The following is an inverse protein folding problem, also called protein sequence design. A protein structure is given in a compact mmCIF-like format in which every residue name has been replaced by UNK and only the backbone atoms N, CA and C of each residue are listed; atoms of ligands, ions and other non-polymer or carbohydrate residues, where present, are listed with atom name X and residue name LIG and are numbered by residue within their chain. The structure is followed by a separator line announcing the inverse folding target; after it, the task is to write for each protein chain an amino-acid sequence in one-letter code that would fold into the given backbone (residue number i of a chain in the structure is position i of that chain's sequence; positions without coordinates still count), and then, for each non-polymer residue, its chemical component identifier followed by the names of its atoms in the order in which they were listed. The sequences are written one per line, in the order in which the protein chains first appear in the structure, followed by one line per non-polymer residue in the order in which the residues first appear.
data_IF_951020914678
#
_entry.id   IF_951020914678
#
_cell.length_a   1.000
_cell.length_b   1.000
_cell.length_c   1.000
_cell.angle_alpha   90.00
_cell.angle_beta   90.00
_cell.angle_gamma   90.00
#
_symmetry.space_group_name_H-M   'P 1'
#
loop_
_entity.id
_entity.type
_entity.pdbx_description
1 polymer ?
#
# COMPACT_ATOMS: atom_id res chain seq x y z
N UNK A 1 -9.19 -75.39 4.78
CA UNK A 1 -8.33 -75.48 5.38
C UNK A 1 -7.80 -73.96 5.03
N UNK A 2 -7.49 -73.39 6.23
CA UNK A 2 -6.41 -71.80 5.53
C UNK A 2 -6.98 -70.58 5.30
N UNK A 3 -6.51 -70.11 6.24
CA UNK A 3 -6.76 -68.74 6.09
C UNK A 3 -6.09 -67.57 6.20
N UNK A 4 -5.74 -66.12 5.24
CA UNK A 4 -5.02 -65.04 5.51
C UNK A 4 -5.63 -64.27 4.39
N UNK A 5 -6.48 -62.91 5.42
CA UNK A 5 -5.94 -61.79 6.05
C UNK A 5 -4.79 -61.00 4.91
N UNK A 6 -5.80 -59.77 5.06
CA UNK A 6 -5.14 -58.38 4.97
C UNK A 6 -6.13 -57.33 4.75
N UNK A 7 -6.18 -56.34 5.21
CA UNK A 7 -6.25 -55.18 5.58
C UNK A 7 -7.15 -54.47 4.16
N UNK A 8 -8.19 -53.25 4.66
CA UNK A 8 -8.27 -52.66 5.36
C UNK A 8 -7.75 -51.03 4.64
N UNK A 9 -8.75 -49.96 4.72
CA UNK A 9 -8.42 -48.77 4.08
C UNK A 9 -8.95 -47.88 3.82
N UNK A 10 -10.09 -46.96 4.43
CA UNK A 10 -10.85 -45.77 4.12
C UNK A 10 -9.87 -44.90 3.41
N UNK A 11 -10.15 -44.52 2.30
CA UNK A 11 -9.64 -43.66 1.56
C UNK A 11 -10.88 -43.38 0.30
N UNK A 12 -11.38 -42.28 1.16
CA UNK A 12 -11.94 -40.99 0.66
C UNK A 12 -12.66 -40.22 1.34
N UNK A 13 -12.22 -39.76 2.15
CA UNK A 13 -12.24 -38.58 3.21
C UNK A 13 -11.29 -37.33 3.23
N UNK A 14 -9.92 -38.11 2.96
CA UNK A 14 -9.10 -36.99 2.57
C UNK A 14 -8.88 -35.63 1.59
N UNK A 15 -9.48 -35.92 0.43
CA UNK A 15 -9.71 -35.03 -0.17
C UNK A 15 -10.68 -33.55 -0.33
N UNK A 16 -11.58 -33.63 1.27
CA UNK A 16 -12.46 -32.81 1.08
C UNK A 16 -11.74 -32.03 2.11
N UNK A 17 -10.90 -31.67 2.89
CA UNK A 17 -10.34 -31.33 3.95
C UNK A 17 -8.89 -30.54 3.84
N UNK A 18 -8.54 -30.31 2.46
CA UNK A 18 -7.17 -29.46 2.01
C UNK A 18 -7.59 -28.41 1.72
N UNK A 19 -8.83 -27.77 1.35
CA UNK A 19 -9.10 -26.35 0.91
C UNK A 19 -9.27 -25.49 1.62
N UNK A 20 -9.54 -25.19 3.76
CA UNK A 20 -9.55 -24.03 4.37
C UNK A 20 -8.83 -24.41 5.26
N UNK A 21 -7.38 -24.04 5.02
CA UNK A 21 -6.21 -23.84 6.12
C UNK A 21 -5.30 -23.15 5.86
N UNK A 22 -5.79 -22.24 4.31
CA UNK A 22 -4.46 -20.63 4.47
C UNK A 22 -4.85 -19.43 4.85
N UNK A 23 -6.24 -19.00 5.42
CA UNK A 23 -6.17 -17.76 5.82
C UNK A 23 -6.35 -17.49 7.07
N UNK A 24 -5.25 -18.47 7.76
CA UNK A 24 -5.01 -17.59 9.14
C UNK A 24 -3.91 -17.72 9.82
N UNK A 25 -2.83 -17.65 9.00
CA UNK A 25 -1.42 -17.79 9.81
C UNK A 25 -0.43 -16.92 9.01
N UNK A 26 -0.79 -15.62 9.59
CA UNK A 26 -0.45 -14.50 9.21
C UNK A 26 1.25 -14.70 9.90
N UNK A 27 2.27 -15.58 10.05
CA UNK A 27 3.29 -15.79 10.95
C UNK A 27 3.51 -14.38 12.07
N UNK A 28 3.90 -14.96 13.26
CA UNK A 28 4.60 -13.37 14.08
C UNK A 28 5.06 -12.83 13.04
N UNK A 29 4.78 -11.41 13.54
CA UNK A 29 5.54 -10.78 12.79
C UNK A 29 6.84 -10.91 13.55
N UNK A 30 7.90 -10.80 13.64
CA UNK A 30 9.18 -10.79 14.50
C UNK A 30 9.43 -8.35 13.89
N UNK A 31 9.28 -8.17 16.00
CA UNK A 31 9.71 -6.67 15.75
C UNK A 31 10.55 -6.41 15.04
N UNK A 32 10.89 -5.75 14.53
CA UNK A 32 12.18 -5.32 13.62
C UNK A 32 12.42 -4.04 14.13
N UNK A 33 11.09 -3.34 14.63
CA UNK A 33 11.31 -2.19 15.15
C UNK A 33 12.68 -1.43 15.86
N UNK A 34 13.21 -2.08 16.76
CA UNK A 34 14.72 -1.85 17.11
C UNK A 34 15.77 -2.30 16.61
N UNK A 35 15.83 -3.02 15.39
CA UNK A 35 17.01 -3.10 15.26
C UNK A 35 18.01 -2.13 14.61
N UNK A 36 19.22 -2.51 14.26
CA UNK A 36 20.30 -1.40 14.22
C UNK A 36 20.07 -1.17 12.42
N UNK A 37 19.71 -1.98 11.77
CA UNK A 37 19.55 -2.17 10.55
C UNK A 37 18.41 -1.28 9.67
N UNK A 38 18.27 -0.21 9.32
CA UNK A 38 17.81 0.31 8.59
C UNK A 38 16.52 -0.57 7.52
N UNK A 39 17.23 -1.37 6.36
CA UNK A 39 16.28 -2.15 5.90
C UNK A 39 15.38 -3.09 6.90
N UNK A 40 15.58 -3.82 8.08
CA UNK A 40 14.89 -4.33 8.80
C UNK A 40 13.42 -3.27 9.76
N UNK A 41 14.22 -2.14 9.73
CA UNK A 41 12.89 -1.00 10.62
C UNK A 41 12.06 -0.67 9.07
N UNK A 42 12.57 -0.35 8.10
CA UNK A 42 11.58 -0.01 6.85
C UNK A 42 10.64 -1.75 7.04
N UNK A 43 11.10 -2.70 7.00
CA UNK A 43 10.68 -3.96 6.27
C UNK A 43 9.40 -3.78 7.67
N UNK A 44 9.48 -3.50 8.80
CA UNK A 44 8.52 -3.67 9.65
C UNK A 44 6.85 -2.78 9.38
N UNK A 45 7.11 -1.77 9.01
CA UNK A 45 6.13 -1.09 8.48
C UNK A 45 5.68 -1.34 6.99
N UNK A 46 6.93 -1.25 6.09
CA UNK A 46 6.21 -1.49 4.59
C UNK A 46 6.58 -3.02 4.14
N UNK A 47 7.13 -3.61 4.85
CA UNK A 47 7.14 -5.25 4.12
C UNK A 47 5.84 -5.95 4.27
N UNK A 48 4.83 -5.15 4.80
CA UNK A 48 3.54 -5.80 4.61
C UNK A 48 2.65 -5.90 4.18
N UNK A 49 2.54 -6.90 2.87
CA UNK A 49 1.70 -7.25 2.22
C UNK A 49 0.05 -6.16 2.21
N UNK A 50 -0.48 -6.75 2.97
CA UNK A 50 -1.52 -5.84 3.30
C UNK A 50 -1.41 -4.16 3.32
N UNK A 51 -0.36 -3.58 4.06
CA UNK A 51 -0.14 -1.96 4.65
C UNK A 51 0.19 -1.79 3.25
N UNK A 52 0.73 -2.52 2.40
CA UNK A 52 0.97 -1.91 0.94
C UNK A 52 0.30 -1.57 0.11
N UNK A 53 -0.86 -2.82 0.13
CA UNK A 53 -1.77 -2.35 -0.86
C UNK A 53 -2.80 -1.86 -0.04
N UNK A 54 -3.13 -1.46 0.76
CA UNK A 54 -3.57 -0.10 1.53
C UNK A 54 -3.28 1.37 1.11
N UNK A 55 -2.06 1.42 1.24
CA UNK A 55 -0.70 3.06 1.01
C UNK A 55 -1.28 2.56 -0.69
N UNK A 56 -1.44 1.84 -1.56
CA UNK A 56 -1.51 1.72 -2.75
C UNK A 56 -3.19 2.57 -3.10
N UNK A 57 -3.76 2.25 -2.70
CA UNK A 57 -5.55 2.59 -2.05
C UNK A 57 -5.51 4.09 -1.87
N UNK A 58 -5.23 4.72 -0.96
CA UNK A 58 -4.60 5.76 -0.60
C UNK A 58 -4.12 7.36 -1.27
N UNK A 59 -2.84 6.48 -1.94
CA UNK A 59 -2.13 6.98 -3.29
C UNK A 59 -2.97 7.22 -4.13
N UNK A 60 -4.19 6.58 -4.66
CA UNK A 60 -5.19 6.69 -5.42
C UNK A 60 -6.34 6.83 -5.19
N UNK A 61 -5.76 8.05 -3.86
CA UNK A 61 -7.00 8.99 -3.59
C UNK A 61 -8.20 8.26 -3.24
N UNK A 62 -8.10 6.96 -2.54
CA UNK A 62 -9.24 6.27 -1.84
C UNK A 62 -8.98 6.33 -0.32
N UNK A 63 -9.22 7.25 0.13
CA UNK A 63 -9.43 7.31 1.55
C UNK A 63 -10.38 6.97 2.73
N UNK A 64 -11.71 6.18 2.32
CA UNK A 64 -12.70 5.88 2.74
C UNK A 64 -12.49 4.64 3.14
N UNK A 65 -12.76 3.87 4.35
CA UNK A 65 -12.93 2.52 4.77
C UNK A 65 -13.68 1.88 3.89
N UNK A 66 -14.61 1.89 3.36
CA UNK A 66 -15.70 1.16 2.73
C UNK A 66 -15.59 0.82 1.53
N UNK A 67 -14.48 2.27 0.56
CA UNK A 67 -14.05 2.09 -0.47
C UNK A 67 -12.67 1.12 -0.71
N UNK A 68 -11.59 1.51 0.27
CA UNK A 68 -10.72 0.61 0.54
C UNK A 68 -10.94 -1.01 0.87
N UNK A 69 -12.04 -1.20 1.40
CA UNK A 69 -12.45 -2.79 1.38
C UNK A 69 -12.90 -3.46 0.36
N UNK A 70 -14.37 -2.69 -0.75
CA UNK A 70 -14.61 -3.27 -1.55
C UNK A 70 -13.40 -2.90 -2.70
N UNK A 71 -12.11 -2.47 -3.07
CA UNK A 71 -11.34 -2.63 -3.95
C UNK A 71 -10.47 -3.92 -3.37
N UNK A 72 -9.84 -3.93 -2.23
CA UNK A 72 -8.87 -5.22 -2.15
C UNK A 72 -9.78 -6.12 -1.40
N UNK A 73 -11.31 -6.00 -1.10
CA UNK A 73 -12.07 -7.25 -0.85
C UNK A 73 -11.38 -8.44 0.19
N UNK A 74 -10.90 -7.04 1.33
CA UNK A 74 -10.67 -7.74 2.53
C UNK A 74 -11.20 -8.04 3.50
N UNK A 75 -11.14 -8.75 4.41
CA UNK A 75 -11.80 -8.56 5.78
C UNK A 75 -11.70 -7.46 6.35
N UNK A 76 -12.73 -7.16 7.58
CA UNK A 76 -12.55 -6.34 8.09
C UNK A 76 -11.92 -6.09 9.14
N UNK A 77 -11.54 -7.38 10.37
CA UNK A 77 -10.45 -7.32 10.99
C UNK A 77 -9.04 -7.08 10.30
N UNK A 78 -8.48 -7.26 9.42
CA UNK A 78 -6.75 -7.66 8.33
C UNK A 78 -7.19 -6.33 8.11
N UNK A 79 -7.84 -5.03 7.48
CA UNK A 79 -8.21 -3.81 7.31
C UNK A 79 -8.26 -2.99 8.28
N UNK A 80 -8.90 -3.29 9.44
CA UNK A 80 -8.55 -2.29 10.43
C UNK A 80 -7.41 -2.33 11.33
N UNK A 81 -6.69 -3.71 11.18
CA UNK A 81 -5.35 -3.71 11.63
C UNK A 81 -4.40 -2.61 11.12
N UNK A 82 -4.59 -3.11 9.82
CA UNK A 82 -3.80 -2.26 8.89
C UNK A 82 -3.82 -0.86 9.28
N UNK A 83 -5.16 -0.28 8.75
CA UNK A 83 -5.25 1.27 9.39
C UNK A 83 -4.67 1.52 10.23
N UNK A 84 -4.94 0.73 11.55
CA UNK A 84 -4.59 1.14 12.65
C UNK A 84 -2.79 0.95 12.79
N UNK A 85 -2.02 0.06 12.18
CA UNK A 85 -0.86 0.12 12.15
C UNK A 85 -0.47 1.16 11.90
N UNK A 86 -1.16 1.63 9.90
CA UNK A 86 -0.28 2.70 9.20
C UNK A 86 -0.43 4.02 9.85
N UNK A 87 -1.47 3.93 10.82
CA UNK A 87 -1.63 5.26 11.60
C UNK A 87 -0.49 5.66 12.58
N UNK A 88 -0.45 4.67 13.35
CA UNK A 88 0.42 4.32 14.43
C UNK A 88 1.64 4.11 14.05
N UNK A 89 2.59 3.67 12.85
CA UNK A 89 3.32 4.24 12.53
C UNK A 89 3.56 5.61 11.80
N UNK A 90 2.98 6.26 12.21
CA UNK A 90 2.70 7.96 11.32
C UNK A 90 2.53 7.93 9.73
N UNK A 91 2.31 7.00 8.78
CA UNK A 91 2.14 7.10 7.28
C UNK A 91 0.89 7.69 6.72
N UNK A 92 -0.16 7.31 7.91
CA UNK A 92 -1.69 7.67 7.76
C UNK A 92 -2.14 8.42 8.59
N UNK A 93 -2.37 9.36 8.53
CA UNK A 93 -3.88 10.31 9.80
C UNK A 93 -5.13 10.13 9.44
N UNK A 94 -5.79 10.01 10.09
CA UNK A 94 -7.41 10.23 10.08
C UNK A 94 -7.84 11.56 9.92
N UNK A 95 -8.96 12.25 8.98
CA UNK A 95 -9.53 13.00 9.39
C UNK A 95 -10.68 13.41 8.75
N UNK A 96 -11.37 14.28 9.54
CA UNK A 96 -12.92 14.29 9.52
C UNK A 96 -13.32 15.18 8.11
N UNK A 97 -13.98 14.32 7.34
CA UNK A 97 -14.86 14.49 6.23
C UNK A 97 -16.68 15.08 6.37
N UNK A 98 -17.48 15.36 5.52
CA UNK A 98 -18.68 15.78 5.33
C UNK A 98 -19.29 15.19 4.79
N UNK A 99 -20.02 14.23 4.51
CA UNK A 99 -21.26 13.87 3.51
C UNK A 99 -22.24 13.70 3.54
N UNK A 100 -22.73 15.08 4.26
CA UNK A 100 -24.20 15.58 4.34
C UNK A 100 -24.41 15.81 6.32
N UNK A 101 -25.03 14.81 6.74
CA UNK A 101 -25.41 15.06 8.23
C UNK A 101 -24.84 14.13 9.28
N UNK A 102 -23.27 13.38 8.69
CA UNK A 102 -22.74 13.15 9.72
C UNK A 102 -21.22 13.10 8.91
N UNK A 103 -20.72 13.90 10.45
CA UNK A 103 -18.93 13.94 10.51
C UNK A 103 -18.63 12.12 10.47
N UNK A 104 -17.77 11.63 9.11
CA UNK A 104 -17.15 10.55 8.67
C UNK A 104 -15.60 10.84 8.93
N UNK A 105 -14.83 9.81 8.67
CA UNK A 105 -13.37 10.02 8.77
C UNK A 105 -12.73 9.26 7.42
N UNK A 106 -11.93 9.78 6.93
CA UNK A 106 -11.20 9.30 6.35
C UNK A 106 -9.57 9.26 6.46
N UNK A 107 -8.59 8.35 5.55
CA UNK A 107 -7.77 8.04 6.02
C UNK A 107 -6.90 8.98 4.60
N UNK A 108 -5.54 9.91 5.41
CA UNK A 108 -4.97 10.51 4.39
C UNK A 108 -3.45 10.63 4.59
N UNK A 109 -2.80 10.94 3.41
CA UNK A 109 -1.23 10.59 3.53
C UNK A 109 -0.66 11.59 4.60
N UNK A 110 0.35 11.39 5.58
CA UNK A 110 1.27 12.27 5.86
C UNK A 110 2.49 12.35 4.81
N UNK A 111 3.44 13.89 5.60
CA UNK A 111 4.73 13.76 4.77
C UNK A 111 5.59 12.62 4.98
N UNK A 112 5.28 11.67 6.16
CA UNK A 112 5.87 10.54 6.28
C UNK A 112 5.62 9.03 5.23
N UNK A 113 3.96 9.36 5.45
CA UNK A 113 3.69 8.49 4.03
C UNK A 113 3.63 8.79 2.76
N UNK A 114 3.71 9.69 2.69
CA UNK A 114 4.07 10.63 1.16
C UNK A 114 5.58 10.18 0.92
N UNK A 115 6.58 9.82 1.52
CA UNK A 115 7.87 9.80 1.67
C UNK A 115 7.96 7.87 1.03
N UNK A 116 7.26 7.56 1.37
CA UNK A 116 6.86 5.91 0.70
C UNK A 116 6.72 5.23 -0.66
N UNK A 117 6.58 6.62 -1.46
CA UNK A 117 5.83 6.55 -2.90
C UNK A 117 7.29 5.80 -3.91
N UNK A 118 8.83 6.01 -3.36
CA UNK A 118 9.85 5.54 -3.91
C UNK A 118 9.99 4.33 -3.54
N UNK A 119 9.29 3.39 -2.69
CA UNK A 119 9.25 2.30 -2.46
C UNK A 119 8.08 1.16 -3.24
N UNK A 120 6.90 2.03 -3.16
CA UNK A 120 5.74 1.28 -4.33
C UNK A 120 5.89 1.47 -4.98
N UNK A 121 6.85 2.25 -5.98
CA UNK A 121 7.68 2.38 -7.17
C UNK A 121 8.12 1.40 -7.51
N UNK A 122 9.05 1.09 -6.29
CA UNK A 122 10.47 0.37 -6.66
C UNK A 122 9.48 -1.14 -7.16
N UNK A 123 8.43 -1.32 -6.36
CA UNK A 123 8.02 -2.76 -6.14
C UNK A 123 6.88 -3.20 -7.24
N UNK A 124 6.58 -1.86 -8.24
CA UNK A 124 5.80 -2.10 -9.11
C UNK A 124 6.72 -2.20 -10.49
N UNK A 125 7.71 -1.75 -10.41
CA UNK A 125 8.67 -1.60 -11.68
C UNK A 125 9.44 -2.76 -11.56
N UNK A 126 9.58 -3.65 -10.59
CA UNK A 126 10.74 -4.81 -10.02
C UNK A 126 9.88 -5.80 -10.70
N UNK A 127 8.29 -6.00 -10.33
CA UNK A 127 7.31 -6.76 -10.10
C UNK A 127 7.17 -6.51 -12.00
N UNK A 128 6.05 -5.81 -12.51
CA UNK A 128 6.20 -5.57 -13.96
C UNK A 128 7.76 -6.19 -15.10
N UNK A 129 9.00 -6.09 -14.26
CA UNK A 129 9.97 -6.59 -14.88
C UNK A 129 10.68 -7.91 -14.83
N UNK A 130 9.96 -8.42 -14.09
CA UNK A 130 10.82 -9.62 -13.26
C UNK A 130 9.31 -11.23 -13.37
N UNK A 131 8.26 -10.54 -12.90
CA UNK A 131 6.83 -11.39 -12.93
C UNK A 131 5.75 -12.00 -14.05
N UNK A 132 5.73 -12.92 -14.35
CA UNK A 132 4.50 -12.78 -15.62
C UNK A 132 3.41 -12.37 -14.78
N UNK A 133 2.44 -11.41 -15.47
CA UNK A 133 0.81 -11.02 -15.47
C UNK A 133 0.13 -11.86 -15.75
N UNK A 134 -1.12 -12.34 -15.45
CA UNK A 134 -2.19 -13.01 -16.21
C UNK A 134 -2.97 -12.43 -16.89
N UNK A 135 -2.65 -12.58 -18.27
CA UNK A 135 -3.35 -11.73 -19.53
C UNK A 135 -2.92 -10.39 -19.87
N UNK A 136 -2.93 -9.75 -20.93
CA UNK A 136 -2.15 -8.58 -21.48
C UNK A 136 -1.65 -7.18 -20.58
N UNK A 137 -0.45 -7.51 -20.69
CA UNK A 137 0.23 -5.99 -19.76
C UNK A 137 0.96 -6.03 -18.95
N UNK A 138 1.71 -5.52 -18.21
CA UNK A 138 2.07 -5.05 -16.76
C UNK A 138 0.95 -4.13 -16.57
N UNK A 139 0.34 -4.68 -15.07
CA UNK A 139 -0.86 -3.81 -14.55
C UNK A 139 -1.14 -2.34 -14.26
N UNK A 140 0.67 -1.96 -13.92
CA UNK A 140 0.93 -0.70 -13.25
C UNK A 140 2.19 -0.23 -14.20
N UNK A 141 1.80 1.20 -14.35
CA UNK A 141 3.52 1.84 -14.92
C UNK A 141 3.39 3.03 -14.02
N UNK A 142 4.59 3.31 -13.46
CA UNK A 142 4.95 4.60 -13.20
C UNK A 142 4.89 5.32 -13.83
N UNK A 143 4.14 6.63 -14.30
CA UNK A 143 4.25 7.75 -15.48
C UNK A 143 4.83 8.96 -14.49
N UNK A 144 5.58 10.18 -15.05
CA UNK A 144 5.94 11.36 -14.43
C UNK A 144 4.93 12.45 -15.15
N UNK A 145 4.46 12.79 -14.88
CA UNK A 145 3.62 13.96 -15.33
C UNK A 145 3.96 14.74 -15.78
N UNK A 146 4.51 15.17 -16.00
CA UNK A 146 5.08 16.64 -16.24
C UNK A 146 6.09 16.13 -18.12
N UNK A 147 6.21 15.38 -18.49
CA UNK A 147 7.00 14.92 -19.39
C UNK A 147 6.20 13.49 -19.72
N UNK A 148 4.88 13.30 -19.36
CA UNK A 148 4.17 12.07 -19.88
C UNK A 148 4.77 10.77 -19.68
N UNK A 149 5.63 10.48 -19.60
CA UNK A 149 6.64 9.04 -20.16
C UNK A 149 6.61 8.31 -18.84
N UNK A 150 6.68 6.91 -19.36
CA UNK A 150 7.21 6.29 -18.65
C UNK A 150 7.96 6.01 -18.08
N UNK A 151 8.81 5.61 -16.53
CA UNK A 151 9.75 5.51 -16.54
C UNK A 151 10.17 4.39 -15.37
N UNK A 152 11.73 4.00 -15.73
CA UNK A 152 12.12 2.28 -14.69
C UNK A 152 12.60 2.39 -13.86
N UNK A 153 12.70 4.18 -13.31
CA UNK A 153 13.74 4.03 -11.51
C UNK A 153 12.25 4.51 -10.82
N UNK A 154 13.10 4.23 -9.72
CA UNK A 154 11.43 4.56 -8.56
C UNK A 154 11.72 5.75 -7.86
N UNK A 155 12.72 6.43 -8.01
CA UNK A 155 12.71 8.09 -7.49
C UNK A 155 13.36 9.25 -8.85
N UNK A 156 13.28 8.38 -9.70
CA UNK A 156 14.03 9.72 -10.92
C UNK A 156 13.44 9.30 -12.66
N UNK A 157 12.77 10.35 -12.99
CA UNK A 157 12.17 9.63 -14.70
C UNK A 157 13.21 9.68 -15.22
N UNK A 158 13.32 8.77 -15.73
CA UNK A 158 14.52 8.10 -16.82
C UNK A 158 14.73 8.80 -18.36
N UNK A 159 13.56 9.63 -18.30
CA UNK A 159 12.96 10.28 -19.68
C UNK A 159 13.70 11.64 -19.67
N UNK A 160 13.44 12.55 -18.30
CA UNK A 160 13.65 13.39 -18.34
C UNK A 160 14.69 14.12 -17.21
N UNK A 161 14.91 13.01 -16.23
CA UNK A 161 15.98 12.95 -15.14
C UNK A 161 15.62 14.17 -13.48
N UNK A 162 14.39 14.23 -13.52
CA UNK A 162 13.53 15.05 -12.86
C UNK A 162 12.87 14.17 -11.86
N UNK A 163 13.12 14.14 -10.50
CA UNK A 163 13.13 13.31 -9.33
C UNK A 163 11.43 13.26 -9.24
N UNK A 164 11.10 11.86 -8.47
CA UNK A 164 9.73 11.48 -8.58
C UNK A 164 9.02 12.21 -7.22
N UNK A 165 7.74 12.91 -6.94
CA UNK A 165 7.21 13.28 -6.15
C UNK A 165 5.48 12.47 -6.14
N UNK A 166 5.12 12.36 -5.39
CA UNK A 166 3.52 12.29 -5.38
C UNK A 166 2.99 13.03 -6.41
N UNK A 167 2.80 14.51 -6.21
CA UNK A 167 2.60 15.55 -6.76
C UNK A 167 3.05 15.34 -8.25
N UNK A 168 3.90 14.91 -8.95
CA UNK A 168 3.94 15.07 -10.16
C UNK A 168 4.41 13.34 -10.92
N UNK A 169 3.74 12.41 -10.02
CA UNK A 169 3.64 10.81 -10.26
C UNK A 169 2.27 10.63 -10.83
N UNK A 170 2.11 9.79 -11.70
CA UNK A 170 0.76 8.82 -12.06
C UNK A 170 1.05 7.58 -11.65
N UNK A 171 0.39 6.71 -11.53
CA UNK A 171 -0.15 5.37 -11.72
C UNK A 171 -1.17 5.16 -12.88
N UNK A 172 -0.63 3.98 -13.82
CA UNK A 172 -1.42 3.93 -14.87
C UNK A 172 -1.83 2.03 -14.75
N UNK A 173 -3.23 1.98 -14.79
CA UNK A 173 -3.41 0.43 -14.59
C UNK A 173 -5.03 0.49 -15.19
N UNK A 174 -4.81 -0.09 -16.49
CA UNK A 174 -5.80 -0.80 -17.68
C UNK A 174 -7.37 -0.85 -16.99
N UNK A 175 -6.85 -1.95 -15.91
CA UNK A 175 -8.46 -2.62 -15.18
C UNK A 175 -8.80 -1.55 -14.44
N UNK A 176 -8.20 -0.18 -14.08
CA UNK A 176 -8.60 1.09 -13.00
C UNK A 176 -9.22 2.33 -13.93
N UNK A 177 -8.30 2.47 -15.08
CA UNK A 177 -8.74 3.57 -15.86
C UNK A 177 -7.79 3.47 -17.18
N UNK A 178 -8.72 4.34 -18.10
CA UNK A 178 -8.33 4.31 -19.63
C UNK A 178 -6.77 5.62 -19.50
N UNK A 179 -6.68 6.28 -18.26
CA UNK A 179 -5.92 7.10 -18.27
C UNK A 179 -4.86 7.06 -16.97
N UNK A 180 -4.01 7.57 -16.71
CA UNK A 180 -2.82 7.89 -15.44
C UNK A 180 -3.58 7.97 -14.47
N UNK A 181 -3.67 7.37 -12.97
CA UNK A 181 -4.10 8.25 -12.47
C UNK A 181 -3.39 9.06 -11.31
N UNK A 182 -3.57 10.33 -11.50
CA UNK A 182 -2.63 11.01 -10.24
C UNK A 182 -2.43 10.58 -9.02
N UNK A 183 -1.52 10.77 -8.50
CA UNK A 183 -1.06 10.23 -6.96
C UNK A 183 -1.98 11.77 -5.87
N UNK A 184 -2.58 11.28 -4.93
CA UNK A 184 -2.44 12.09 -3.84
C UNK A 184 -1.57 12.44 -2.77
N UNK A 185 -1.28 13.55 -2.64
CA UNK A 185 -0.12 14.17 -1.85
C UNK A 185 -0.50 14.23 -0.32
N UNK A 186 0.11 14.30 0.61
CA UNK A 186 -0.09 15.13 1.78
C UNK A 186 -0.56 16.28 1.97
N UNK A 187 -1.43 16.61 3.10
CA UNK A 187 -1.90 17.84 3.54
C UNK A 187 -0.70 18.66 3.71
N UNK A 188 -0.43 19.95 2.63
CA UNK A 188 0.46 20.98 3.11
C UNK A 188 0.51 21.53 4.52
N UNK A 189 0.78 20.86 5.76
CA UNK A 189 1.18 21.57 6.74
C UNK A 189 1.23 23.45 6.72
N UNK A 190 0.42 24.34 6.28
CA UNK A 190 0.65 25.59 6.73
C UNK A 190 1.27 26.20 7.39
N UNK A 191 2.60 26.06 7.23
CA UNK A 191 3.43 27.04 8.57
C UNK A 191 3.23 28.07 8.44
N UNK A 192 1.93 28.42 9.56
CA UNK A 192 1.86 30.29 9.37
C UNK A 192 3.37 31.04 10.27
N UNK A 193 4.22 31.40 9.72
CA UNK A 193 5.26 32.18 10.17
C UNK A 193 4.63 33.29 10.84
N UNK A 194 3.86 33.08 12.48
CA UNK A 194 3.77 34.15 13.19
C UNK A 194 5.25 34.72 13.48
N UNK A 195 6.05 35.52 12.45
CA UNK A 195 7.39 36.21 13.00
C UNK A 195 6.92 36.89 14.00
N UNK A 196 7.81 37.31 14.94
CA UNK A 196 7.55 38.02 16.06
C UNK A 196 8.42 39.27 15.75
N UNK A 197 7.61 40.32 15.02
CA UNK A 197 8.56 41.49 15.07
C UNK A 197 9.25 41.83 15.97
N UNK A 198 10.29 42.07 15.58
CA UNK A 198 11.50 42.47 17.05
C UNK A 198 11.42 43.76 16.72
N UNK A 199 10.76 44.78 17.37
CA UNK A 199 10.85 46.55 17.83
C UNK A 199 12.20 46.84 18.39
N UNK A 200 12.93 47.39 17.33
CA UNK A 200 14.31 47.81 17.97
C UNK A 200 13.39 49.35 18.29
N UNK A 201 14.70 49.97 19.39
CA UNK A 201 13.75 50.74 20.35
C UNK A 201 15.08 51.95 20.14
N UNK A 202 14.17 52.97 19.51
CA UNK A 202 15.81 54.37 19.16
C UNK A 202 17.02 54.37 19.92
#
# INVERSE_FOLDING_TARGET
MSRTSHSGGALDALAFLREVSYFGLMPLRSDWSARPCSLARGLDVLGDPWGSLVLREIFLGNGRYEAIKQQLEVADNVLSKRLGWLVESGLLAQRPYHDGTRTRQEYVLTPKGEDALPVLNAIIIWAGKNLDAPHDGPHMKVIHTDCGEATTSADTCTHCGIHLTAANTSWHSFKRSNHPLPLAVAPQENHTSDSPETEIPA
#
